data_IF_579792724044
#
_entry.id   IF_579792724044
#
_cell.length_a   1.000
_cell.length_b   1.000
_cell.length_c   1.000
_cell.angle_alpha   90.00
_cell.angle_beta   90.00
_cell.angle_gamma   90.00
#
_symmetry.space_group_name_H-M   'P 1'
#
loop_
_entity.id
_entity.type
_entity.pdbx_description
1 polymer ?
#
# COMPACT_ATOMS: atom_id res chain seq x y z
N UNK A 1 -1.53 9.70 -11.15
CA UNK A 1 -2.40 8.45 -10.89
C UNK A 1 -2.07 7.32 -11.19
N UNK A 2 -1.19 6.92 -10.61
CA UNK A 2 -0.69 5.22 -11.66
C UNK A 2 -1.87 4.32 -11.11
N UNK A 3 -2.34 3.70 -11.87
CA UNK A 3 -3.65 2.82 -11.53
C UNK A 3 -2.40 1.19 -11.96
N UNK A 4 -2.80 0.51 -10.86
CA UNK A 4 -1.79 -0.79 -10.59
C UNK A 4 -2.97 -1.97 -10.60
N UNK A 5 -3.24 -2.34 -11.31
CA UNK A 5 -4.13 -3.50 -11.89
C UNK A 5 -3.71 -4.51 -12.16
N UNK A 6 -4.06 -5.98 -11.52
CA UNK A 6 -3.63 -7.28 -11.68
C UNK A 6 -2.76 -7.89 -11.31
N UNK A 7 -1.47 -8.61 -11.43
CA UNK A 7 -0.87 -9.63 -10.09
C UNK A 7 0.32 -9.02 -10.36
N UNK A 8 0.86 -8.20 -9.48
CA UNK A 8 2.58 -7.42 -9.64
C UNK A 8 3.44 -8.92 -8.37
N UNK A 9 4.19 -9.02 -8.64
CA UNK A 9 4.86 -9.72 -8.07
C UNK A 9 6.59 -9.09 -7.68
N UNK A 10 6.92 -8.58 -6.60
CA UNK A 10 8.25 -8.08 -5.86
C UNK A 10 7.64 -6.95 -5.34
N UNK A 11 8.48 -6.39 -4.95
CA UNK A 11 8.48 -4.82 -4.19
C UNK A 11 8.31 -3.50 -5.25
N UNK A 12 7.21 -2.88 -5.14
CA UNK A 12 6.83 -2.01 -5.40
C UNK A 12 6.82 -0.35 -4.93
N UNK A 13 7.75 0.66 -5.20
CA UNK A 13 7.32 1.97 -4.86
C UNK A 13 6.66 2.39 -5.21
N UNK A 14 5.68 3.28 -4.90
CA UNK A 14 5.04 4.58 -5.53
C UNK A 14 5.61 5.87 -5.00
N UNK A 15 6.19 6.42 -6.28
CA UNK A 15 6.82 7.76 -6.27
C UNK A 15 5.73 9.11 -6.50
N UNK A 16 4.52 8.60 -6.60
CA UNK A 16 3.74 9.22 -7.36
C UNK A 16 1.89 8.94 -6.62
N UNK A 17 1.01 9.21 -6.95
CA UNK A 17 -0.21 8.87 -6.80
C UNK A 17 -0.90 7.86 -6.91
N UNK A 18 -1.36 6.81 -6.32
CA UNK A 18 -1.63 5.57 -7.04
C UNK A 18 -2.62 4.61 -6.70
N UNK A 19 -3.56 4.07 -7.31
CA UNK A 19 -4.34 2.97 -7.16
C UNK A 19 -3.97 1.72 -7.35
N UNK A 20 -3.92 0.98 -6.33
CA UNK A 20 -3.79 -0.36 -6.56
C UNK A 20 -4.85 -1.29 -5.90
N UNK A 21 -5.77 -1.99 -6.97
CA UNK A 21 -6.98 -2.73 -7.24
C UNK A 21 -6.39 -4.15 -7.33
N UNK A 22 -5.09 -4.36 -7.94
CA UNK A 22 -4.52 -5.84 -8.33
C UNK A 22 -4.05 -6.54 -6.98
N UNK A 23 -3.12 -7.62 -7.25
CA UNK A 23 -2.83 -8.22 -5.99
C UNK A 23 -1.07 -8.09 -6.61
N UNK A 24 -1.03 -7.42 -5.12
CA UNK A 24 0.91 -7.22 -5.20
C UNK A 24 1.28 -8.53 -4.24
N UNK A 25 2.13 -9.32 -4.56
CA UNK A 25 2.97 -10.20 -4.13
C UNK A 25 4.46 -9.76 -4.12
N UNK A 26 4.49 -8.84 -2.93
CA UNK A 26 5.58 -8.07 -2.02
C UNK A 26 5.51 -6.79 -1.20
N UNK A 27 6.33 -6.23 -0.73
CA UNK A 27 5.99 -5.42 -0.35
C UNK A 27 5.77 -4.04 -0.94
N UNK A 28 4.96 -2.93 -0.07
CA UNK A 28 4.64 -1.58 -0.60
C UNK A 28 5.19 -0.34 -0.11
N UNK A 29 6.09 0.25 -1.27
CA UNK A 29 6.81 1.64 -0.32
C UNK A 29 5.78 2.84 -1.03
N UNK A 30 5.11 3.73 -0.11
CA UNK A 30 4.73 4.64 -0.77
C UNK A 30 5.41 5.82 0.05
N UNK A 31 5.98 6.63 -1.06
CA UNK A 31 6.96 7.55 -0.84
C UNK A 31 6.29 8.94 -0.12
N UNK A 32 7.07 9.75 0.11
CA UNK A 32 6.69 11.13 1.04
C UNK A 32 6.28 12.21 0.14
N UNK A 33 4.55 12.64 0.62
CA UNK A 33 3.87 13.10 0.09
C UNK A 33 3.14 12.55 -0.79
N UNK A 34 3.01 11.23 -0.96
CA UNK A 34 2.04 10.44 -1.90
C UNK A 34 0.96 10.29 -1.17
N UNK A 35 0.01 9.88 -1.92
CA UNK A 35 -1.97 9.95 -1.48
C UNK A 35 -1.48 8.47 -2.22
N UNK A 36 -1.82 7.06 -1.88
CA UNK A 36 -2.73 6.10 -2.38
C UNK A 36 -3.60 5.30 -2.03
N UNK A 37 -4.18 4.44 -2.58
CA UNK A 37 -5.32 3.68 -2.57
C UNK A 37 -5.13 2.69 -2.93
N UNK A 38 -5.25 1.41 -1.53
CA UNK A 38 -4.86 -0.10 -1.99
C UNK A 38 -6.41 -0.83 -1.63
N UNK A 39 -6.75 -1.02 -2.74
CA UNK A 39 -8.59 -2.01 -2.56
C UNK A 39 -7.90 -3.25 -3.11
N UNK A 40 -7.31 -4.27 -3.41
CA UNK A 40 -6.34 -5.19 -3.77
C UNK A 40 -6.16 -5.81 -2.18
N UNK A 41 -5.33 -6.86 -2.91
CA UNK A 41 -4.62 -7.58 -1.64
C UNK A 41 -2.84 -7.59 -2.01
N UNK A 42 -2.63 -7.18 -0.87
CA UNK A 42 -1.25 -6.68 -0.54
C UNK A 42 -0.55 -8.26 0.26
N UNK A 43 0.54 -9.23 -0.26
CA UNK A 43 1.04 -10.19 0.75
C UNK A 43 2.75 -9.77 0.56
N UNK A 44 2.93 -8.65 1.57
CA UNK A 44 3.87 -8.30 2.11
C UNK A 44 3.27 -6.90 3.28
N UNK A 45 4.40 -6.27 3.06
CA UNK A 45 4.58 -4.88 4.35
C UNK A 45 4.36 -4.09 3.65
N UNK A 46 3.26 -2.81 4.01
CA UNK A 46 2.87 -1.84 3.32
C UNK A 46 3.48 -0.89 4.51
N UNK A 47 4.64 0.19 3.97
CA UNK A 47 6.03 1.32 4.52
C UNK A 47 5.12 2.79 3.53
N UNK A 48 4.66 3.44 4.48
CA UNK A 48 4.07 4.73 4.53
C UNK A 48 5.68 5.39 4.59
N UNK A 49 5.98 6.31 4.24
CA UNK A 49 6.87 7.89 4.79
C UNK A 49 6.21 8.92 5.01
N UNK A 50 7.07 9.73 5.69
CA UNK A 50 6.53 11.06 6.34
C UNK A 50 5.92 11.43 5.09
N UNK A 51 4.48 11.75 5.62
CA UNK A 51 3.49 13.12 5.11
C UNK A 51 3.01 12.07 3.90
N UNK A 52 2.86 10.97 3.50
CA UNK A 52 1.88 10.53 2.73
C UNK A 52 0.96 10.13 3.43
N UNK A 53 -0.36 10.00 2.63
CA UNK A 53 -1.78 9.58 3.21
C UNK A 53 -1.89 8.33 1.62
N UNK A 54 -2.59 7.22 2.72
CA UNK A 54 -2.62 5.57 2.67
C UNK A 54 -3.84 5.39 3.02
N UNK A 55 -4.61 4.67 2.22
CA UNK A 55 -6.15 4.33 2.33
C UNK A 55 -6.31 3.42 2.48
N UNK A 56 -6.16 1.93 2.69
CA UNK A 56 -6.63 0.62 2.67
C UNK A 56 -7.96 -0.17 2.98
N UNK A 57 -8.58 -0.27 1.92
CA UNK A 57 -9.94 -0.58 1.84
C UNK A 57 -10.02 -2.50 1.68
N UNK A 58 -8.86 -3.23 1.08
CA UNK A 58 -8.71 -4.37 1.24
C UNK A 58 -7.82 -5.32 1.92
N UNK A 59 -6.87 -6.03 2.01
CA UNK A 59 -6.12 -7.09 2.59
C UNK A 59 -5.03 -6.93 2.52
N UNK A 60 -4.35 -6.64 3.84
CA UNK A 60 -2.49 -6.49 3.72
C UNK A 60 -2.74 -7.69 4.67
N UNK A 61 -1.70 -8.70 3.76
CA UNK A 61 -0.96 -10.00 3.94
C UNK A 61 0.43 -9.59 4.61
N UNK A 62 0.79 -8.56 6.42
CA UNK A 62 1.92 -8.08 6.15
C UNK A 62 1.89 -7.25 7.48
N UNK A 63 2.78 -6.61 7.95
CA UNK A 63 2.95 -5.18 8.58
C UNK A 63 2.58 -3.75 8.03
N UNK A 64 1.95 -2.93 8.42
CA UNK A 64 1.90 -1.76 8.09
C UNK A 64 2.29 -0.44 8.78
N UNK A 65 3.39 0.03 8.16
CA UNK A 65 4.41 0.73 8.84
C UNK A 65 4.17 2.26 8.50
N UNK A 66 3.89 3.49 9.40
CA UNK A 66 3.47 4.04 9.13
C UNK A 66 4.43 5.76 9.93
N UNK A 67 5.62 5.53 9.04
CA UNK A 67 7.08 6.58 9.15
C UNK A 67 6.62 7.64 8.91
N UNK A 68 5.57 8.55 9.95
CA UNK A 68 4.84 9.81 10.03
C UNK A 68 4.26 10.38 8.86
N UNK A 69 3.51 9.12 8.54
CA UNK A 69 2.40 8.78 7.03
C UNK A 69 1.21 9.02 8.01
N UNK A 70 -0.34 9.54 7.42
CA UNK A 70 -1.16 8.96 8.07
C UNK A 70 -1.81 7.92 7.03
N UNK A 71 -2.21 6.89 7.65
CA UNK A 71 -2.56 5.31 7.49
C UNK A 71 -4.03 5.35 7.85
N UNK A 72 -5.01 4.98 6.80
CA UNK A 72 -6.57 4.75 7.28
C UNK A 72 -6.91 3.63 6.12
N UNK A 73 -7.54 2.54 7.66
CA UNK A 73 -7.42 1.21 7.40
C UNK A 73 -9.08 1.02 7.59
N UNK A 74 -9.69 0.59 6.27
CA UNK A 74 -11.09 0.01 6.47
C UNK A 74 -11.11 -1.48 6.27
N UNK A 75 -9.82 -2.08 5.56
CA UNK A 75 -9.98 -3.18 5.37
C UNK A 75 -9.23 -4.10 6.43
N UNK A 76 -8.47 -5.84 5.92
CA UNK A 76 -8.27 -6.38 7.06
C UNK A 76 -6.81 -6.10 6.47
N UNK A 77 -5.92 -6.29 7.59
CA UNK A 77 -4.77 -6.38 7.66
C UNK A 77 -4.34 -7.44 9.46
N UNK A 78 -3.76 -8.95 8.39
CA UNK A 78 -3.55 -9.96 9.01
C UNK A 78 -1.57 -10.30 9.13
N UNK A 79 -1.27 -10.41 10.12
CA UNK A 79 0.03 -10.52 10.38
C UNK A 79 0.04 -11.90 10.36
N UNK A 80 1.54 -12.92 9.48
CA UNK A 80 1.90 -14.13 9.51
C UNK A 80 1.51 -14.61 10.82
#
# INVERSE_FOLDING_TARGET
MKDLAGIISGAIRLDSDADVSGIVSGDITVATGCRVTISGMVRGDVTAEPGAEVTITGIVNGAVHAEGATVHVTGIVTLP
#
